data_IF_798723190791
#
_entry.id   IF_798723190791
#
_cell.length_a   1.000
_cell.length_b   1.000
_cell.length_c   1.000
_cell.angle_alpha   90.00
_cell.angle_beta   90.00
_cell.angle_gamma   90.00
#
_symmetry.space_group_name_H-M   'P 1'
#
loop_
_entity.id
_entity.type
_entity.pdbx_description
1 polymer ?
#
# COMPACT_ATOMS: atom_id res chain seq x y z
N UNK A 1 21.69 -19.58 40.38
CA UNK A 1 22.31 -18.92 39.61
C UNK A 1 20.68 -18.51 38.68
N UNK A 2 20.43 -17.67 37.98
CA UNK A 2 19.22 -17.16 37.55
C UNK A 2 19.75 -17.50 36.09
N UNK A 3 19.09 -17.94 35.11
CA UNK A 3 19.08 -17.94 33.56
C UNK A 3 18.49 -16.47 32.93
N UNK A 4 19.56 -15.78 32.66
CA UNK A 4 18.80 -14.47 31.79
C UNK A 4 17.77 -15.15 30.89
N UNK A 5 16.56 -14.41 30.39
CA UNK A 5 15.82 -14.83 29.42
C UNK A 5 17.00 -14.37 27.74
N UNK A 6 16.62 -15.39 26.78
CA UNK A 6 17.37 -15.19 25.80
C UNK A 6 16.70 -14.36 25.25
N UNK A 7 17.27 -13.12 25.25
CA UNK A 7 17.40 -11.57 24.08
C UNK A 7 16.49 -11.93 22.85
N UNK A 8 15.00 -12.42 22.38
CA UNK A 8 14.58 -12.28 21.45
C UNK A 8 15.49 -11.88 20.38
N UNK A 9 16.04 -12.24 19.35
CA UNK A 9 16.87 -11.90 18.17
C UNK A 9 15.90 -10.71 17.24
N UNK A 10 15.89 -9.59 17.76
CA UNK A 10 15.11 -8.27 16.88
C UNK A 10 15.54 -8.74 15.08
N UNK A 11 14.78 -9.04 14.17
CA UNK A 11 14.90 -9.09 13.17
C UNK A 11 15.38 -8.29 12.49
N UNK A 12 16.71 -7.75 12.24
CA UNK A 12 16.84 -6.86 11.47
C UNK A 12 16.71 -6.37 10.05
N UNK A 13 15.85 -5.93 9.70
CA UNK A 13 14.74 -6.17 8.58
C UNK A 13 16.03 -5.25 7.67
N UNK A 14 16.80 -6.07 6.89
CA UNK A 14 18.04 -5.88 5.72
C UNK A 14 16.61 -4.74 4.93
N UNK A 15 17.25 -3.67 4.45
CA UNK A 15 16.71 -2.90 3.68
C UNK A 15 16.42 -3.53 2.46
N UNK A 16 15.16 -3.93 1.99
CA UNK A 16 15.26 -4.32 0.92
C UNK A 16 15.45 -3.32 -0.44
N UNK A 17 15.66 -4.02 -1.18
CA UNK A 17 17.06 -2.85 -1.87
C UNK A 17 15.54 -2.40 -3.43
N UNK A 18 14.46 -3.05 -2.73
CA UNK A 18 13.36 -2.65 -3.85
C UNK A 18 12.38 -1.66 -3.01
N UNK A 19 11.20 -1.70 -4.05
CA UNK A 19 10.33 -0.32 -3.10
C UNK A 19 9.84 -0.59 -1.96
N UNK A 20 9.45 0.44 -1.38
CA UNK A 20 9.05 -0.24 0.29
C UNK A 20 7.69 -0.67 0.10
N UNK A 21 7.07 -1.86 1.17
CA UNK A 21 6.08 -2.68 0.77
C UNK A 21 4.84 -1.59 1.29
N UNK A 22 4.83 -0.71 2.43
CA UNK A 22 3.47 0.13 2.33
C UNK A 22 3.27 1.03 0.80
N UNK A 23 3.93 1.23 -0.05
CA UNK A 23 3.75 1.54 -1.46
C UNK A 23 2.57 0.81 -1.92
N UNK A 24 3.32 -0.62 -2.04
CA UNK A 24 2.28 -1.85 -2.99
C UNK A 24 0.98 -1.85 -2.24
N UNK A 25 0.91 -2.06 -0.82
CA UNK A 25 -0.25 -1.89 -0.52
C UNK A 25 -1.34 -0.66 -0.34
N UNK A 26 -0.67 0.63 -0.57
CA UNK A 26 -1.28 1.68 -0.70
C UNK A 26 -1.90 1.55 -2.32
N UNK A 27 -0.92 1.33 -3.18
CA UNK A 27 -1.63 1.08 -4.64
C UNK A 27 -2.68 -0.10 -4.72
N UNK A 28 -2.61 -0.70 -3.97
CA UNK A 28 -3.21 -2.35 -4.21
C UNK A 28 -4.86 -1.92 -3.37
N UNK A 29 -4.95 -0.72 -2.17
CA UNK A 29 -6.27 -0.51 -1.91
C UNK A 29 -6.56 0.32 -2.48
N UNK A 30 -5.93 1.72 -2.65
CA UNK A 30 -6.66 2.56 -3.84
C UNK A 30 -6.83 1.99 -4.80
N UNK A 31 -6.54 1.42 -5.80
CA UNK A 31 -6.70 0.97 -7.34
C UNK A 31 -7.93 -0.06 -6.61
N UNK A 32 -8.08 -0.75 -6.31
CA UNK A 32 -9.62 -1.34 -5.73
C UNK A 32 -10.36 -0.33 -5.03
N UNK A 33 -10.01 0.45 -4.40
CA UNK A 33 -11.09 1.32 -4.20
C UNK A 33 -11.27 2.20 -5.01
N UNK A 34 -10.66 2.72 -6.01
CA UNK A 34 -11.10 3.55 -7.13
C UNK A 34 -11.87 2.70 -7.95
N UNK A 35 -11.34 1.34 -8.46
CA UNK A 35 -12.74 0.81 -9.10
C UNK A 35 -13.71 0.46 -8.91
N UNK A 36 -14.16 0.13 -7.43
CA UNK A 36 -15.00 0.19 -6.48
C UNK A 36 -16.30 1.15 -6.54
N UNK A 37 -15.33 2.36 -6.26
CA UNK A 37 -16.19 3.74 -6.25
C UNK A 37 -16.50 4.21 -8.09
N UNK A 38 -15.88 3.65 -8.71
CA UNK A 38 -16.32 3.86 -9.87
C UNK A 38 -16.98 3.21 -10.45
N UNK A 39 -17.54 1.67 -9.98
CA UNK A 39 -18.76 1.12 -10.25
C UNK A 39 -19.63 1.86 -9.72
N UNK A 40 -19.43 2.56 -8.48
CA UNK A 40 -20.45 2.80 -7.96
C UNK A 40 -21.39 4.14 -8.64
N UNK A 41 -20.27 4.99 -8.90
CA UNK A 41 -20.30 6.17 -9.35
C UNK A 41 -20.91 6.92 -10.59
N UNK A 42 -20.01 5.92 -11.92
CA UNK A 42 -20.11 5.56 -12.88
C UNK A 42 -20.82 4.81 -13.52
N UNK A 43 -21.34 3.80 -12.91
CA UNK A 43 -22.02 2.67 -13.55
C UNK A 43 -22.72 2.63 -14.96
N UNK A 44 -23.51 3.74 -14.90
CA UNK A 44 -23.66 4.62 -16.40
C UNK A 44 -22.44 4.43 -17.63
N UNK A 45 -21.87 4.76 -17.15
CA UNK A 45 -20.33 4.80 -18.22
C UNK A 45 -20.14 3.35 -18.45
N UNK A 46 -20.08 3.21 -19.80
CA UNK A 46 -19.28 2.47 -20.18
C UNK A 46 -17.93 1.76 -19.34
N UNK A 47 -17.51 0.10 -19.43
CA UNK A 47 -16.47 -0.56 -18.22
C UNK A 47 -14.97 0.28 -18.58
N UNK A 48 -14.60 1.12 -19.86
CA UNK A 48 -13.18 1.49 -19.70
C UNK A 48 -13.37 3.07 -18.35
N UNK A 49 -14.49 3.05 -18.04
CA UNK A 49 -14.10 4.26 -16.72
C UNK A 49 -13.99 4.51 -15.67
N UNK A 50 -14.84 2.50 -15.15
CA UNK A 50 -14.38 2.09 -14.03
C UNK A 50 -13.22 1.48 -14.12
N UNK A 51 -11.88 1.04 -15.09
CA UNK A 51 -11.32 0.91 -15.08
C UNK A 51 -10.29 2.28 -14.87
N UNK A 52 -10.54 3.06 -16.03
CA UNK A 52 -9.72 4.76 -15.47
C UNK A 52 -9.57 4.74 -13.88
N UNK A 53 -10.78 4.73 -13.47
CA UNK A 53 -11.21 5.11 -11.74
C UNK A 53 -10.06 4.42 -11.31
N UNK A 54 -9.88 3.20 -11.52
CA UNK A 54 -8.92 2.15 -10.41
C UNK A 54 -7.56 2.54 -10.85
N UNK A 55 -7.13 3.03 -12.06
CA UNK A 55 -6.13 3.15 -12.03
C UNK A 55 -5.70 4.73 -11.83
N UNK A 56 -6.12 5.46 -11.41
CA UNK A 56 -6.92 6.78 -10.74
C UNK A 56 -6.29 6.52 -9.52
N UNK A 57 -7.06 5.50 -8.81
CA UNK A 57 -6.82 4.79 -7.48
C UNK A 57 -5.22 4.63 -7.14
N UNK A 58 -4.71 3.67 -8.01
CA UNK A 58 -3.50 2.99 -8.05
C UNK A 58 -2.51 4.19 -7.88
N UNK A 59 -2.90 5.38 -8.56
CA UNK A 59 -1.70 6.46 -9.22
C UNK A 59 -2.07 7.24 -7.67
N UNK A 60 -2.61 7.16 -7.24
CA UNK A 60 -2.94 7.96 -6.05
C UNK A 60 -2.49 6.95 -4.49
N UNK A 61 -2.41 6.07 -4.23
CA UNK A 61 -2.32 5.24 -3.88
C UNK A 61 -0.53 5.40 -3.66
N UNK A 62 -0.12 5.29 -5.00
CA UNK A 62 1.64 5.17 -5.21
C UNK A 62 2.18 6.43 -4.97
N UNK A 63 1.30 8.04 -4.51
CA UNK A 63 1.92 9.04 -4.15
C UNK A 63 1.44 8.89 -2.49
N UNK A 64 0.53 8.52 -2.35
CA UNK A 64 0.14 8.49 -0.72
C UNK A 64 1.20 7.39 0.27
N UNK A 65 1.20 6.09 -0.42
CA UNK A 65 2.67 5.76 -0.01
C UNK A 65 3.47 5.69 0.09
N UNK A 66 4.14 6.66 -0.67
CA UNK A 66 5.61 7.11 -0.49
C UNK A 66 5.59 8.53 0.22
N UNK A 67 4.23 8.93 0.59
CA UNK A 67 3.80 10.00 1.38
C UNK A 67 4.18 9.44 3.16
N UNK A 68 3.81 8.26 3.04
CA UNK A 68 3.24 7.52 4.12
C UNK A 68 4.61 7.00 4.54
N UNK A 69 5.30 6.30 3.63
CA UNK A 69 6.39 6.05 3.46
C UNK A 69 7.87 6.81 4.77
N UNK A 70 7.85 8.16 3.84
CA UNK A 70 8.59 8.97 4.59
C UNK A 70 8.40 9.39 5.95
N UNK A 71 6.80 9.48 6.25
CA UNK A 71 6.35 9.77 7.59
C UNK A 71 6.52 8.89 8.65
N UNK A 72 5.91 7.80 8.28
CA UNK A 72 5.85 6.66 9.12
C UNK A 72 6.80 5.69 8.86
N UNK A 73 7.53 5.21 8.14
CA UNK A 73 8.29 4.26 7.55
C UNK A 73 7.70 3.22 6.81
N UNK A 74 8.31 1.86 6.60
CA UNK A 74 7.31 0.61 5.99
C UNK A 74 6.88 0.34 6.80
N UNK A 75 6.11 -1.22 6.78
CA UNK A 75 5.79 -2.03 7.46
C UNK A 75 5.90 -2.94 8.33
N UNK A 76 7.32 -2.89 8.01
CA UNK A 76 7.99 -4.39 8.42
C UNK A 76 9.22 -3.68 9.36
#
# INVERSE_FOLDING_TARGET
MSALPKRAKQHEVKPAEGWPLVVFLWMAGLGILGYVVGRIALDALPHPYHWASGLGGLVAGCAIGWLWFRVKGDVV
#
